data_IF_540285302935
#
_entry.id   IF_540285302935
#
_cell.length_a   1.000
_cell.length_b   1.000
_cell.length_c   1.000
_cell.angle_alpha   90.00
_cell.angle_beta   90.00
_cell.angle_gamma   90.00
#
_symmetry.space_group_name_H-M   'P 1'
#
loop_
_entity.id
_entity.type
_entity.pdbx_description
1 polymer ?
#
# COMPACT_ATOMS: atom_id res chain seq x y z
N UNK A 1 -18.53 3.98 7.50
CA UNK A 1 -18.49 4.59 7.10
C UNK A 1 -17.69 5.44 7.48
N UNK A 2 -17.40 5.83 8.98
CA UNK A 2 -16.15 7.01 9.86
C UNK A 2 -14.97 6.97 9.70
N UNK A 3 -14.48 5.42 9.58
CA UNK A 3 -13.09 5.03 9.26
C UNK A 3 -12.14 5.24 7.70
N UNK A 4 -13.51 5.47 6.89
CA UNK A 4 -13.41 5.75 5.61
C UNK A 4 -12.83 7.17 5.48
N UNK A 5 -13.68 7.98 6.43
CA UNK A 5 -13.30 9.39 6.22
C UNK A 5 -12.49 9.93 6.86
N UNK A 6 -11.65 9.10 8.23
CA UNK A 6 -10.53 9.44 8.77
C UNK A 6 -9.50 9.17 8.07
N UNK A 7 -9.49 7.89 7.14
CA UNK A 7 -8.04 7.38 5.82
C UNK A 7 -8.05 8.49 5.17
N UNK A 8 -9.46 9.27 4.88
CA UNK A 8 -9.63 10.13 3.45
C UNK A 8 -8.91 11.80 3.79
N UNK A 9 -8.24 11.87 5.54
CA UNK A 9 -8.01 13.02 5.94
C UNK A 9 -6.53 13.42 5.35
N UNK A 10 -6.55 14.62 4.88
CA UNK A 10 -4.69 15.01 4.59
C UNK A 10 -3.55 15.10 5.04
N UNK A 11 -4.11 14.98 6.74
CA UNK A 11 -3.11 15.07 7.76
C UNK A 11 -3.21 13.25 8.49
N UNK A 12 -3.75 12.62 7.98
CA UNK A 12 -3.72 11.44 8.54
C UNK A 12 -2.55 10.72 8.58
N UNK A 13 -1.77 10.36 8.08
CA UNK A 13 -0.67 9.59 7.97
C UNK A 13 0.58 10.81 7.03
N UNK A 14 1.79 10.71 8.17
CA UNK A 14 3.35 11.53 7.69
C UNK A 14 3.85 10.17 7.28
N UNK A 15 4.66 9.95 6.25
CA UNK A 15 5.92 9.28 6.08
C UNK A 15 6.99 10.20 6.48
N UNK A 16 7.82 10.00 7.05
CA UNK A 16 9.26 10.70 7.65
C UNK A 16 10.27 10.82 6.87
N UNK A 17 10.90 11.78 6.66
CA UNK A 17 11.80 11.73 5.72
C UNK A 17 12.81 10.86 5.35
N UNK A 18 13.71 10.61 4.15
CA UNK A 18 14.40 9.52 4.01
C UNK A 18 15.02 9.38 3.18
N UNK A 19 15.43 8.53 2.49
CA UNK A 19 16.35 8.48 0.81
C UNK A 19 15.48 7.87 0.13
N UNK A 20 15.43 8.74 -0.69
CA UNK A 20 14.94 8.17 -2.16
C UNK A 20 15.75 7.03 -2.97
N UNK A 21 15.12 6.01 -3.88
CA UNK A 21 15.85 5.40 -4.48
C UNK A 21 16.76 5.56 -5.33
N UNK A 22 17.37 6.55 -5.39
CA UNK A 22 18.78 7.16 -6.34
C UNK A 22 19.32 7.65 -5.32
N UNK A 23 19.21 7.96 -4.37
CA UNK A 23 20.26 8.27 -2.93
C UNK A 23 19.84 9.52 -2.71
N UNK A 24 18.65 9.79 -3.39
CA UNK A 24 18.54 11.95 -2.90
C UNK A 24 17.70 11.84 -1.25
N UNK A 25 17.88 13.11 -0.90
CA UNK A 25 16.92 13.20 0.33
C UNK A 25 15.86 13.37 -0.17
N UNK A 26 15.00 12.89 0.98
CA UNK A 26 13.16 13.05 0.15
C UNK A 26 12.57 13.73 1.81
N UNK A 27 12.19 14.83 1.38
CA UNK A 27 11.61 15.36 2.57
C UNK A 27 10.04 14.54 3.31
N UNK A 28 9.75 14.80 4.48
CA UNK A 28 8.46 13.93 5.07
C UNK A 28 7.19 14.24 3.61
N UNK A 29 6.71 13.63 4.04
CA UNK A 29 5.30 13.65 3.07
C UNK A 29 3.99 13.30 4.11
N UNK A 30 3.11 13.78 4.19
CA UNK A 30 1.58 13.95 5.25
C UNK A 30 1.02 13.69 3.68
N UNK A 31 -0.26 13.11 4.04
CA UNK A 31 -1.48 12.47 3.42
C UNK A 31 -2.42 11.58 3.65
N UNK A 32 -3.32 11.31 2.84
CA UNK A 32 -4.45 10.62 3.12
C UNK A 32 -4.02 8.87 3.08
N UNK A 33 -4.62 8.49 3.69
CA UNK A 33 -4.30 6.82 3.00
C UNK A 33 -5.11 6.45 1.77
N UNK A 34 -6.66 7.05 2.11
CA UNK A 34 -7.52 6.57 0.62
C UNK A 34 -7.44 7.81 0.11
N UNK A 35 -7.24 8.16 -1.34
CA UNK A 35 -7.65 9.24 -2.11
C UNK A 35 -8.06 8.93 -3.26
N UNK A 36 -9.08 9.50 -3.94
CA UNK A 36 -10.07 9.11 -5.31
C UNK A 36 -8.80 10.07 -6.51
N UNK A 37 -8.55 8.69 -7.06
CA UNK A 37 -7.79 9.48 -8.56
C UNK A 37 -8.43 9.54 -9.77
N UNK A 38 -8.98 10.85 -9.90
CA UNK A 38 -10.19 11.31 -10.80
C UNK A 38 -9.72 11.01 -12.23
N UNK A 39 -9.02 11.19 -12.42
CA UNK A 39 -8.57 10.43 -14.06
C UNK A 39 -9.04 9.06 -14.74
N UNK A 40 -8.88 8.11 -13.95
CA UNK A 40 -9.39 6.50 -13.74
C UNK A 40 -10.20 6.21 -13.08
N UNK A 41 -11.02 7.32 -12.40
CA UNK A 41 -12.32 7.04 -11.91
C UNK A 41 -12.16 5.54 -10.56
N UNK A 42 -10.74 5.62 -10.21
CA UNK A 42 -10.16 4.42 -8.86
C UNK A 42 -10.02 5.11 -7.95
N UNK A 43 -9.70 4.37 -6.86
CA UNK A 43 -9.76 4.62 -5.29
C UNK A 43 -8.17 4.34 -5.58
N UNK A 44 -7.26 5.50 -4.82
CA UNK A 44 -5.53 4.91 -4.68
C UNK A 44 -5.60 4.87 -3.14
N UNK A 45 -4.54 4.01 -2.76
CA UNK A 45 -4.54 3.45 -1.44
C UNK A 45 -2.63 3.83 -1.81
N UNK A 46 -2.06 4.95 -0.15
CA UNK A 46 -1.32 4.65 0.18
C UNK A 46 -1.08 4.18 1.81
N UNK A 47 -0.61 3.06 1.94
CA UNK A 47 -0.67 2.52 3.25
C UNK A 47 0.75 1.70 2.91
N UNK A 48 1.10 1.73 4.29
CA UNK A 48 2.32 0.22 5.14
C UNK A 48 1.96 0.21 6.36
N UNK A 49 2.40 -0.79 6.34
CA UNK A 49 2.03 -2.05 7.88
C UNK A 49 3.44 -1.74 8.63
N UNK A 50 4.77 -0.82 7.43
CA UNK A 50 5.76 -0.93 8.26
C UNK A 50 6.03 0.35 9.61
N UNK A 51 5.94 -0.24 10.81
CA UNK A 51 5.94 0.80 12.12
C UNK A 51 7.20 1.42 12.03
N UNK A 52 8.32 2.03 10.95
CA UNK A 52 9.03 2.26 10.74
C UNK A 52 8.82 3.76 9.65
N UNK A 53 9.38 4.88 10.22
CA UNK A 53 9.18 5.60 8.92
C UNK A 53 7.76 6.40 9.21
N UNK A 54 6.30 5.66 9.91
CA UNK A 54 4.94 6.14 9.71
C UNK A 54 4.78 7.40 11.31
N UNK A 55 4.58 7.62 10.98
CA UNK A 55 3.36 8.85 12.41
C UNK A 55 1.89 9.00 11.46
N UNK A 56 0.96 8.69 12.85
CA UNK A 56 -0.07 8.68 12.52
C UNK A 56 -0.54 9.69 13.19
N UNK A 57 -1.75 10.41 12.63
CA UNK A 57 -2.08 11.62 13.38
C UNK A 57 -2.91 10.94 15.07
N UNK A 58 -2.43 11.82 16.11
CA UNK A 58 -2.71 11.22 17.49
C UNK A 58 -4.14 11.33 17.96
N UNK A 59 -5.10 11.61 17.41
CA UNK A 59 -6.98 11.93 18.15
C UNK A 59 -7.35 9.97 17.87
N UNK A 60 -7.84 10.25 18.76
CA UNK A 60 -8.83 8.43 19.60
C UNK A 60 -9.52 7.59 18.32
N UNK A 61 -10.01 8.88 17.00
CA UNK A 61 -10.72 8.30 16.05
C UNK A 61 -9.46 7.45 15.30
N UNK A 62 -8.67 8.11 14.77
CA UNK A 62 -7.38 7.90 14.39
C UNK A 62 -6.77 6.22 14.63
N UNK A 63 -6.20 6.36 16.19
CA UNK A 63 -5.60 5.50 16.83
C UNK A 63 -6.90 3.81 16.42
N UNK A 64 -8.19 4.31 16.53
CA UNK A 64 -9.09 3.26 16.45
C UNK A 64 -9.32 2.68 15.45
N UNK A 65 -8.89 3.36 13.75
CA UNK A 65 -9.46 3.63 12.79
C UNK A 65 -7.89 2.59 12.43
N UNK A 66 -6.85 3.07 12.77
CA UNK A 66 -5.48 1.97 12.00
C UNK A 66 -5.50 0.76 13.08
N UNK A 67 -6.22 0.44 14.36
CA UNK A 67 -6.07 -0.69 15.00
C UNK A 67 -7.34 -1.60 14.33
N UNK A 68 -8.55 -1.20 13.76
CA UNK A 68 -9.49 -1.46 12.65
C UNK A 68 -8.65 -1.73 11.56
N UNK A 69 -8.04 -1.40 11.34
CA UNK A 69 -7.27 -1.84 9.85
C UNK A 69 -6.68 -3.13 9.66
N UNK A 70 -5.79 -2.32 11.34
CA UNK A 70 -4.59 -3.87 11.35
C UNK A 70 -5.18 -5.05 11.88
N UNK A 71 -6.23 -4.92 12.28
CA UNK A 71 -6.73 -6.39 12.44
C UNK A 71 -7.74 -7.07 11.24
N UNK A 72 -8.30 -6.34 10.51
CA UNK A 72 -8.80 -6.60 8.95
C UNK A 72 -7.79 -7.24 8.42
N UNK A 73 -6.58 -6.64 8.16
CA UNK A 73 -6.11 -6.85 7.47
C UNK A 73 -4.78 -7.85 7.59
N UNK A 74 -4.80 -8.35 9.06
CA UNK A 74 -4.44 -9.58 9.78
C UNK A 74 -5.58 -10.70 9.78
N UNK A 75 -7.04 -10.69 9.90
CA UNK A 75 -7.61 -11.54 9.47
C UNK A 75 -7.48 -12.75 8.41
N UNK A 76 -7.42 -13.98 9.24
CA UNK A 76 -7.27 -15.13 8.17
C UNK A 76 -8.70 -15.41 7.27
N UNK A 77 -9.60 -14.45 7.23
CA UNK A 77 -10.63 -15.09 6.96
C UNK A 77 -11.11 -13.91 5.69
N UNK A 78 -10.32 -12.82 5.49
CA UNK A 78 -10.38 -11.83 4.23
C UNK A 78 -10.34 -12.59 3.16
N UNK A 79 -11.12 -12.49 2.61
CA UNK A 79 -12.21 -12.48 1.18
C UNK A 79 -11.35 -12.17 -0.12
N UNK A 80 -10.27 -10.74 0.15
CA UNK A 80 -9.75 -10.30 -1.04
C UNK A 80 -7.91 -10.48 -0.94
N UNK A 81 -7.89 -11.74 -0.13
CA UNK A 81 -6.65 -11.82 0.19
C UNK A 81 -5.70 -13.28 -0.54
N UNK A 82 -5.26 -12.72 -1.79
CA UNK A 82 -4.52 -13.69 -2.58
C UNK A 82 -2.78 -14.17 -2.20
N UNK A 83 -2.15 -15.27 -1.88
CA UNK A 83 -1.67 -16.05 -1.99
C UNK A 83 -0.40 -16.31 -3.14
N UNK A 84 0.65 -16.28 -3.70
CA UNK A 84 0.81 -16.46 -5.32
C UNK A 84 2.69 -16.45 -4.98
N UNK A 85 2.77 -17.24 -5.72
CA UNK A 85 4.32 -17.65 -6.01
C UNK A 85 4.85 -17.10 -7.61
N UNK A 86 5.51 -16.45 -7.62
CA UNK A 86 6.29 -16.35 -8.60
C UNK A 86 7.11 -16.94 -9.09
N UNK A 87 7.37 -17.61 -9.87
CA UNK A 87 7.98 -18.86 -10.87
C UNK A 87 9.31 -18.01 -11.97
N UNK A 88 10.08 -18.04 -12.28
CA UNK A 88 11.30 -17.42 -13.26
C UNK A 88 10.34 -17.25 -14.46
N UNK A 89 10.95 -15.99 -14.73
CA UNK A 89 10.26 -15.04 -15.84
C UNK A 89 8.48 -14.67 -15.68
N UNK A 90 7.92 -14.91 -14.40
CA UNK A 90 6.62 -14.00 -14.28
C UNK A 90 7.26 -12.77 -13.30
N UNK A 91 6.01 -12.05 -13.53
CA UNK A 91 5.93 -10.09 -13.08
C UNK A 91 4.70 -10.46 -12.34
N UNK A 92 4.63 -9.32 -11.73
CA UNK A 92 3.14 -8.35 -11.20
C UNK A 92 2.99 -7.46 -11.49
N UNK A 93 2.00 -6.67 -12.26
CA UNK A 93 1.79 -5.60 -12.60
C UNK A 93 0.48 -4.76 -11.94
N UNK A 94 0.19 -3.84 -11.20
CA UNK A 94 -0.35 -3.45 -10.38
C UNK A 94 -0.35 -2.07 -10.12
N UNK A 95 -1.65 -1.36 -9.61
CA UNK A 95 -2.06 -0.12 -9.89
C UNK A 95 -1.66 0.45 -7.82
N UNK A 96 -0.69 -0.11 -7.10
CA UNK A 96 -0.64 -0.09 -5.77
C UNK A 96 -1.27 -0.55 -4.75
N UNK A 97 -1.56 -2.03 -5.20
CA UNK A 97 -2.53 -3.00 -3.97
C UNK A 97 -1.68 -3.13 -3.05
N UNK A 98 -2.61 -3.63 -2.05
CA UNK A 98 -1.87 -3.97 -0.56
C UNK A 98 -1.17 -5.10 -1.30
N UNK A 99 0.43 -5.42 -0.97
CA UNK A 99 1.17 -6.35 -1.14
C UNK A 99 2.33 -6.70 0.17
N UNK A 100 2.89 -7.72 0.51
CA UNK A 100 3.96 -8.13 1.27
C UNK A 100 4.41 -9.30 0.98
N UNK A 101 5.73 -9.41 1.43
CA UNK A 101 6.55 -11.13 0.89
C UNK A 101 6.95 -11.71 2.35
N UNK A 102 6.76 -13.04 1.87
CA UNK A 102 7.95 -13.87 2.73
C UNK A 102 9.12 -13.61 2.89
N UNK A 103 9.67 -13.83 3.75
CA UNK A 103 11.62 -13.93 3.91
C UNK A 103 11.81 -15.21 2.81
N UNK A 104 13.34 -15.34 2.16
CA UNK A 104 13.40 -16.01 1.77
C UNK A 104 15.03 -16.49 1.57
N UNK A 105 15.79 -17.77 1.67
CA UNK A 105 17.14 -17.52 1.63
C UNK A 105 17.34 -18.47 -0.07
N UNK A 106 18.61 -17.60 -0.30
CA UNK A 106 19.00 -18.22 -1.24
C UNK A 106 19.72 -19.86 -1.39
N UNK A 107 19.49 -21.21 -1.62
CA UNK A 107 20.61 -22.00 -1.32
C UNK A 107 22.08 -21.75 -1.56
N UNK A 108 22.80 -22.15 -0.50
CA UNK A 108 24.21 -22.43 -0.59
C UNK A 108 24.57 -22.34 -2.59
N UNK A 109 25.66 -22.03 -3.07
CA UNK A 109 25.99 -21.96 -4.24
C UNK A 109 25.14 -22.22 -5.34
N UNK A 110 23.74 -21.45 -5.32
CA UNK A 110 22.80 -20.92 -6.36
C UNK A 110 22.99 -19.72 -6.82
N UNK A 111 22.71 -19.57 -8.06
CA UNK A 111 22.78 -17.81 -8.45
C UNK A 111 21.96 -17.14 -7.53
N UNK A 112 21.95 -15.61 -7.27
CA UNK A 112 20.99 -14.89 -6.25
C UNK A 112 19.86 -14.93 -7.16
N UNK A 113 18.65 -14.66 -6.38
CA UNK A 113 17.43 -13.99 -6.60
C UNK A 113 17.32 -12.72 -7.28
N UNK A 114 16.89 -13.01 -8.44
CA UNK A 114 16.96 -11.52 -9.08
C UNK A 114 15.71 -11.10 -9.39
N UNK A 115 15.13 -9.86 -8.74
CA UNK A 115 14.00 -9.34 -8.91
C UNK A 115 14.02 -8.00 -9.54
N UNK A 116 13.14 -7.80 -10.56
CA UNK A 116 13.19 -6.28 -11.01
C UNK A 116 12.01 -5.51 -10.42
N UNK A 117 11.98 -4.03 -10.20
CA UNK A 117 11.24 -3.35 -10.01
C UNK A 117 10.90 -1.97 -10.75
N UNK A 118 9.92 -2.06 -11.76
CA UNK A 118 10.06 -0.80 -12.10
C UNK A 118 8.40 0.30 -11.21
N UNK A 119 8.52 1.61 -11.64
CA UNK A 119 7.36 2.21 -10.82
C UNK A 119 7.20 2.93 -12.16
N UNK A 120 5.76 3.46 -12.49
CA UNK A 120 5.27 3.99 -13.60
C UNK A 120 4.53 5.10 -13.05
N UNK A 121 4.49 5.90 -13.72
CA UNK A 121 3.20 7.35 -13.54
C UNK A 121 2.28 7.42 -13.82
N UNK A 122 2.10 6.40 -14.83
CA UNK A 122 0.60 5.93 -15.70
C UNK A 122 -0.09 4.62 -15.13
N UNK A 123 -1.29 4.74 -14.77
CA UNK A 123 -1.88 3.71 -14.21
C UNK A 123 -1.97 2.60 -15.09
N UNK A 124 -2.37 1.20 -15.00
CA UNK A 124 -2.76 0.68 -16.19
C UNK A 124 -4.35 0.58 -15.88
N UNK A 125 -4.58 0.47 -17.08
CA UNK A 125 -5.68 0.44 -17.80
C UNK A 125 -6.88 0.17 -17.27
N UNK A 126 -8.43 -0.12 -17.10
CA UNK A 126 -9.09 -1.29 -16.88
C UNK A 126 -9.37 -1.87 -15.64
N UNK A 127 -8.18 -1.52 -14.64
CA UNK A 127 -7.88 -2.36 -13.59
C UNK A 127 -8.92 -1.43 -12.32
N UNK A 128 -9.30 -2.02 -11.38
CA UNK A 128 -10.03 -1.67 -10.23
C UNK A 128 -11.36 -1.50 -9.76
N UNK A 129 -11.73 -1.30 -8.98
CA UNK A 129 -13.48 -1.54 -8.70
C UNK A 129 -14.05 -0.28 -9.38
N UNK A 130 -15.03 -0.44 -10.47
CA UNK A 130 -15.85 0.47 -10.96
C UNK A 130 -17.07 0.39 -10.15
N UNK A 131 -17.22 1.95 -10.24
CA UNK A 131 -18.41 2.14 -9.43
C UNK A 131 -19.91 1.57 -9.26
N UNK A 132 -19.38 0.47 -8.06
CA UNK A 132 -20.07 -0.22 -7.40
C UNK A 132 -20.62 0.34 -6.04
N UNK A 133 -20.15 0.95 -5.28
CA UNK A 133 -19.92 1.50 -4.15
C UNK A 133 -20.87 2.98 -4.03
N UNK A 134 -22.33 2.58 -3.64
CA UNK A 134 -23.05 3.79 -3.42
C UNK A 134 -23.06 5.01 -2.28
N UNK A 135 -21.75 4.59 -1.11
CA UNK A 135 -21.30 5.10 -0.23
C UNK A 135 -20.09 5.89 -0.25
N UNK A 136 -19.21 5.96 -1.89
CA UNK A 136 -18.23 6.95 -1.88
C UNK A 136 -18.74 8.62 -2.49
#
# INVERSE_FOLDING_TARGET
PDFIRVLMRPDVMTIAPGKDGEGGERDAASGPVFSWHAASDSLHMRYTARKRNIEWSQDSMTQDTITFLEQLLDSAHMPYRFRARLEPGMGLICNNVLHDRSGFTDPAGSAPRLLYRARYFDRVADTGLHRVYPWL
#
